data_IF_710631908707
#
_entry.id   IF_710631908707
#
_cell.length_a   1.000
_cell.length_b   1.000
_cell.length_c   1.000
_cell.angle_alpha   90.00
_cell.angle_beta   90.00
_cell.angle_gamma   90.00
#
_symmetry.space_group_name_H-M   'P 1'
#
loop_
_entity.id
_entity.type
_entity.pdbx_description
1 polymer ?
#
# COMPACT_ATOMS: atom_id res chain seq x y z
N UNK A 1 12.76 11.97 -13.68
CA UNK A 1 12.55 10.98 -12.55
C UNK A 1 11.64 10.29 -13.10
N UNK A 2 12.06 8.83 -13.09
CA UNK A 2 11.13 7.95 -14.02
C UNK A 2 9.92 7.20 -13.30
N UNK A 3 8.76 7.26 -13.33
CA UNK A 3 7.50 6.94 -13.08
C UNK A 3 7.56 4.95 -13.27
N UNK A 4 7.76 4.15 -12.31
CA UNK A 4 7.65 3.07 -12.12
C UNK A 4 6.65 2.39 -12.37
N UNK A 5 5.26 2.99 -11.93
CA UNK A 5 4.40 2.22 -11.68
C UNK A 5 3.85 0.58 -12.48
N UNK A 6 4.01 0.05 -12.26
CA UNK A 6 3.74 -1.58 -12.97
C UNK A 6 2.31 -1.70 -13.36
N UNK A 7 2.92 -1.44 -14.55
CA UNK A 7 1.82 -1.29 -15.50
C UNK A 7 1.28 -2.83 -16.17
N UNK A 8 -0.10 -3.49 -15.59
CA UNK A 8 -0.12 -4.55 -16.84
C UNK A 8 -0.87 -4.06 -18.08
N UNK A 9 -0.96 -4.09 -19.21
CA UNK A 9 -1.71 -3.98 -20.13
C UNK A 9 -2.36 -5.76 -20.90
N UNK A 10 -3.32 -4.98 -20.43
CA UNK A 10 -4.01 -6.13 -21.28
C UNK A 10 -4.83 -5.66 -22.66
N UNK A 11 -4.88 -6.76 -23.46
CA UNK A 11 -4.74 -6.40 -25.10
C UNK A 11 -5.51 -7.26 -25.52
N UNK A 12 -6.98 -7.38 -26.16
CA UNK A 12 -8.06 -7.91 -27.07
C UNK A 12 -8.56 -7.27 -28.30
N UNK A 13 -8.69 -7.71 -29.14
CA UNK A 13 -9.18 -7.85 -30.53
C UNK A 13 -10.70 -7.49 -30.15
N UNK A 14 -11.66 -6.43 -31.23
CA UNK A 14 -12.98 -6.69 -30.87
C UNK A 14 -13.41 -6.44 -32.54
N UNK A 15 -14.50 -7.20 -32.91
CA UNK A 15 -15.33 -7.28 -33.95
C UNK A 15 -16.10 -6.50 -33.76
N UNK A 16 -16.48 -5.42 -34.82
CA UNK A 16 -17.90 -5.24 -35.04
C UNK A 16 -18.60 -5.63 -35.89
N UNK A 17 -19.82 -5.71 -36.21
CA UNK A 17 -21.04 -6.22 -37.26
C UNK A 17 -21.88 -5.51 -37.22
N UNK A 18 -21.67 -5.03 -38.47
CA UNK A 18 -23.43 -4.08 -38.45
C UNK A 18 -24.56 -5.26 -38.80
N UNK A 19 -25.77 -4.78 -38.94
CA UNK A 19 -27.10 -5.86 -38.61
C UNK A 19 -27.47 -6.14 -40.43
N UNK A 20 -26.80 -5.90 -41.34
CA UNK A 20 -27.22 -5.81 -42.88
C UNK A 20 -27.72 -6.89 -42.77
N UNK A 21 -27.97 -7.67 -44.37
CA UNK A 21 -28.32 -8.97 -45.21
C UNK A 21 -27.33 -9.22 -45.45
N UNK A 22 -26.69 -8.62 -45.85
CA UNK A 22 -24.80 -8.73 -45.98
C UNK A 22 -23.99 -8.39 -45.12
N UNK A 23 -23.49 -8.60 -43.91
CA UNK A 23 -23.07 -8.21 -42.70
C UNK A 23 -21.19 -7.98 -43.40
N UNK A 24 -21.63 -6.76 -43.01
CA UNK A 24 -19.98 -6.15 -42.64
C UNK A 24 -19.31 -6.01 -41.50
N UNK A 25 -17.76 -6.43 -41.21
CA UNK A 25 -17.07 -6.20 -40.51
C UNK A 25 -16.22 -5.53 -40.31
N UNK A 26 -15.69 -5.04 -39.24
CA UNK A 26 -14.69 -4.54 -38.93
C UNK A 26 -13.90 -4.89 -37.61
N UNK A 27 -12.42 -4.86 -37.71
CA UNK A 27 -11.80 -4.78 -36.31
C UNK A 27 -10.94 -3.92 -35.95
N UNK A 28 -11.00 -3.89 -34.08
CA UNK A 28 -9.78 -2.94 -33.98
C UNK A 28 -9.25 -3.62 -32.29
N UNK A 29 -8.07 -3.12 -32.36
CA UNK A 29 -7.15 -3.40 -30.91
C UNK A 29 -7.69 -2.44 -30.07
N UNK A 30 -7.85 -3.40 -28.78
CA UNK A 30 -8.12 -2.20 -27.46
C UNK A 30 -6.79 -2.70 -26.52
N UNK A 31 -6.01 -1.46 -25.98
CA UNK A 31 -5.46 -1.58 -25.14
C UNK A 31 -6.13 -1.08 -23.63
N UNK A 32 -5.75 -1.50 -22.28
CA UNK A 32 -6.27 -1.35 -21.30
C UNK A 32 -5.16 -1.35 -20.29
N UNK A 33 -4.61 0.20 -19.79
CA UNK A 33 -3.59 0.14 -18.95
C UNK A 33 -4.27 0.05 -17.61
N UNK A 34 -4.16 -0.59 -16.94
CA UNK A 34 -4.50 -1.10 -15.39
C UNK A 34 -3.52 -0.52 -14.64
N UNK A 35 -3.96 0.12 -13.55
CA UNK A 35 -3.03 0.59 -12.48
C UNK A 35 -3.94 -0.01 -11.14
N UNK A 36 -2.55 -0.41 -10.44
CA UNK A 36 -3.29 -1.67 -9.29
C UNK A 36 -2.40 -1.08 -7.90
N UNK A 37 -2.67 -1.29 -6.85
CA UNK A 37 -1.73 -1.52 -5.44
C UNK A 37 -1.98 -2.56 -5.23
N UNK A 38 -0.69 -3.66 -5.65
CA UNK A 38 -1.31 -5.24 -5.27
C UNK A 38 -0.58 -5.67 -4.12
N UNK A 39 0.40 -4.95 -3.47
CA UNK A 39 0.91 -4.87 -2.44
C UNK A 39 0.17 -4.21 -0.83
N UNK A 40 0.19 -4.56 0.11
CA UNK A 40 0.29 -4.30 1.40
C UNK A 40 1.23 -3.69 2.26
N UNK A 41 1.19 -2.29 2.80
CA UNK A 41 2.77 -2.23 3.87
C UNK A 41 2.93 -3.15 4.87
N UNK A 42 4.34 -3.42 4.67
CA UNK A 42 4.45 -4.58 5.74
C UNK A 42 5.71 -3.79 6.83
N UNK A 43 5.33 -3.90 8.00
CA UNK A 43 5.86 -3.30 9.10
C UNK A 43 7.47 -4.27 9.42
N UNK A 44 8.39 -3.21 9.15
CA UNK A 44 9.73 -3.77 9.75
C UNK A 44 10.95 -3.53 10.86
N UNK A 45 11.29 -4.85 11.23
CA UNK A 45 11.82 -4.56 12.67
C UNK A 45 10.84 -5.13 13.52
N UNK A 46 9.36 -5.38 13.80
CA UNK A 46 8.66 -5.41 14.76
C UNK A 46 9.50 -6.16 15.69
N UNK A 47 10.12 -6.67 15.79
CA UNK A 47 10.84 -7.55 17.04
C UNK A 47 11.11 -6.33 18.20
N UNK A 48 11.85 -4.73 17.68
CA UNK A 48 12.38 -3.86 18.17
C UNK A 48 11.13 -2.89 18.73
N UNK A 49 10.07 -3.10 18.37
CA UNK A 49 8.37 -1.99 18.51
C UNK A 49 8.49 -2.54 20.27
N UNK A 50 9.48 -1.77 20.93
CA UNK A 50 9.18 -2.16 22.34
C UNK A 50 10.28 -0.89 23.23
N UNK A 51 9.02 -0.43 24.05
CA UNK A 51 10.33 0.58 24.99
C UNK A 51 9.62 0.63 26.34
N UNK A 52 10.99 0.98 27.41
CA UNK A 52 10.61 0.54 28.65
C UNK A 52 11.42 2.06 29.03
N UNK A 53 9.75 2.99 29.73
CA UNK A 53 9.72 4.12 29.52
C UNK A 53 9.78 4.52 31.50
N UNK A 54 10.56 4.98 32.35
CA UNK A 54 11.04 5.28 33.50
C UNK A 54 9.80 6.16 34.06
N UNK A 55 9.07 5.72 35.28
CA UNK A 55 8.05 6.09 36.12
C UNK A 55 7.47 7.50 35.90
N UNK A 56 9.61 7.91 36.19
CA UNK A 56 9.61 9.99 36.55
C UNK A 56 10.16 9.91 34.91
N UNK A 57 10.47 9.55 33.92
CA UNK A 57 10.47 10.37 32.57
C UNK A 57 9.95 12.02 32.61
N UNK A 58 10.35 12.50 32.98
CA UNK A 58 9.57 13.98 33.26
C UNK A 58 9.41 15.00 32.28
N UNK A 59 9.57 14.23 30.98
CA UNK A 59 9.36 14.56 29.81
C UNK A 59 7.70 14.69 29.33
N UNK A 60 6.74 15.41 29.13
CA UNK A 60 5.33 14.88 27.67
C UNK A 60 5.78 15.39 26.29
N UNK A 61 7.12 14.84 26.06
CA UNK A 61 7.60 15.34 24.55
C UNK A 61 7.45 13.79 24.38
N UNK A 62 7.17 13.82 22.90
CA UNK A 62 6.97 12.40 22.04
C UNK A 62 8.26 11.21 22.53
N UNK A 63 7.39 10.18 23.37
CA UNK A 63 8.40 9.38 23.03
C UNK A 63 8.46 8.51 22.17
N UNK A 64 10.14 8.75 22.28
CA UNK A 64 10.60 7.89 20.67
C UNK A 64 11.04 6.87 21.00
N UNK A 65 10.93 5.83 20.13
CA UNK A 65 11.08 4.56 20.56
C UNK A 65 12.76 4.37 20.76
N UNK A 66 13.58 3.85 21.56
CA UNK A 66 14.94 4.03 21.75
C UNK A 66 15.61 3.37 20.61
N UNK A 67 14.74 2.31 19.80
CA UNK A 67 15.39 1.36 18.78
C UNK A 67 15.28 1.67 17.46
N UNK A 68 14.31 2.76 17.19
CA UNK A 68 14.58 4.03 15.91
C UNK A 68 12.81 4.15 15.44
N UNK A 69 12.94 4.85 14.57
CA UNK A 69 11.87 4.93 13.68
C UNK A 69 10.59 3.35 13.80
N UNK A 70 9.83 3.82 13.48
CA UNK A 70 8.64 2.66 13.43
C UNK A 70 8.69 2.86 11.80
N UNK A 71 8.64 1.96 11.16
CA UNK A 71 8.91 1.53 9.64
C UNK A 71 7.99 0.40 9.06
N UNK A 72 7.07 0.87 7.96
CA UNK A 72 7.15 -0.11 6.97
C UNK A 72 7.06 0.15 5.26
N UNK A 73 7.21 -0.92 4.97
CA UNK A 73 7.81 -0.94 3.60
C UNK A 73 6.22 -1.11 2.44
N UNK A 74 5.90 -0.41 1.44
CA UNK A 74 5.01 -0.95 0.46
C UNK A 74 6.24 -1.29 -0.99
N UNK A 75 5.86 -2.21 -1.78
CA UNK A 75 6.36 -2.40 -2.58
C UNK A 75 5.65 -2.37 -3.81
N UNK A 76 4.50 -1.60 -3.92
CA UNK A 76 3.77 -0.88 -4.69
C UNK A 76 4.95 0.37 -5.64
N UNK A 77 5.20 0.96 -6.61
CA UNK A 77 5.52 1.92 -7.14
C UNK A 77 4.96 3.29 -6.98
N UNK A 78 5.43 4.64 -6.66
CA UNK A 78 4.41 5.53 -6.00
C UNK A 78 3.12 5.56 -5.05
N UNK A 79 3.45 4.74 -4.15
CA UNK A 79 2.63 4.41 -3.30
C UNK A 79 2.99 4.85 -1.76
N UNK A 80 2.36 5.51 -0.93
CA UNK A 80 2.55 6.25 0.44
C UNK A 80 2.44 5.56 2.00
N UNK A 81 3.36 5.57 2.57
CA UNK A 81 2.69 4.59 3.76
C UNK A 81 2.35 5.90 4.80
N UNK A 82 1.09 5.71 5.83
CA UNK A 82 0.33 6.36 6.74
C UNK A 82 0.31 5.69 8.21
N UNK A 83 1.02 6.15 8.94
CA UNK A 83 0.92 5.28 10.25
C UNK A 83 -0.80 5.66 11.24
N UNK A 84 -0.93 5.37 11.73
CA UNK A 84 -2.42 5.33 13.15
C UNK A 84 -1.53 4.88 13.93
N UNK A 85 -1.93 5.35 15.38
CA UNK A 85 -1.38 4.35 16.70
C UNK A 85 -2.59 4.08 17.63
N UNK A 86 -3.06 2.66 17.82
CA UNK A 86 -4.48 2.76 18.02
C UNK A 86 -3.94 1.69 19.66
N UNK A 87 -4.84 2.73 20.87
CA UNK A 87 -4.15 2.16 21.93
C UNK A 87 -5.32 1.03 22.28
N UNK A 88 -4.96 -0.26 22.20
CA UNK A 88 -5.67 -1.41 23.13
C UNK A 88 -5.35 -1.28 24.53
N UNK A 89 -6.74 -1.41 25.23
CA UNK A 89 -7.23 -0.62 26.61
C UNK A 89 -6.73 -2.35 27.80
N UNK A 90 -5.64 -2.46 27.50
CA UNK A 90 -5.10 -3.32 28.54
C UNK A 90 -3.50 -2.87 29.81
N UNK A 91 -4.10 -2.51 30.54
CA UNK A 91 -3.48 -1.46 31.65
C UNK A 91 -2.78 -3.20 32.34
N UNK A 92 -1.83 -3.90 32.32
CA UNK A 92 -1.43 -4.73 33.31
C UNK A 92 -0.41 -3.40 34.24
N UNK A 93 -1.23 -3.48 35.39
CA UNK A 93 -0.60 -2.90 36.93
C UNK A 93 0.53 -4.34 37.24
N UNK A 94 1.81 -4.10 37.33
CA UNK A 94 2.70 -5.12 38.29
C UNK A 94 2.94 -4.64 38.91
N UNK A 95 2.46 -5.15 40.48
CA UNK A 95 2.81 -4.86 41.79
C UNK A 95 4.03 -5.05 42.28
#
# INVERSE_FOLDING_TARGET
>A
MSLNILFSLLQFNVIASDAGPISKTASARVEVTVWRNLNTPIFQNTASYAQTIAWNAGSLGPVIISQGAISATDADTNDYVCFICVVDSHQVYSS
#
